data_IF_747440219557
#
_entry.id   IF_747440219557
#
_cell.length_a   1.000
_cell.length_b   1.000
_cell.length_c   1.000
_cell.angle_alpha   90.00
_cell.angle_beta   90.00
_cell.angle_gamma   90.00
#
_symmetry.space_group_name_H-M   'P 1'
#
loop_
_entity.id
_entity.type
_entity.pdbx_description
1 polymer ?
#
# COMPACT_ATOMS: atom_id res chain seq x y z
N UNK A 1 -11.33 -38.99 -5.93
CA UNK A 1 -9.95 -38.05 -6.23
C UNK A 1 -11.13 -37.03 -6.39
N UNK A 2 -11.18 -35.93 -5.70
CA UNK A 2 -12.02 -34.84 -6.47
C UNK A 2 -10.57 -33.56 -6.78
N UNK A 3 -10.52 -33.88 -8.30
CA UNK A 3 -10.13 -32.96 -9.17
C UNK A 3 -10.15 -31.01 -8.72
N UNK A 4 -9.07 -31.33 -7.58
CA UNK A 4 -8.44 -29.32 -7.45
C UNK A 4 -7.96 -29.04 -8.44
N UNK A 5 -8.75 -28.33 -9.46
CA UNK A 5 -7.86 -27.75 -11.01
C UNK A 5 -7.14 -26.45 -9.92
N UNK A 6 -5.65 -26.75 -10.28
CA UNK A 6 -4.92 -26.25 -10.15
C UNK A 6 -5.33 -24.96 -10.70
N UNK A 7 -5.93 -23.98 -10.79
CA UNK A 7 -5.71 -22.74 -11.23
C UNK A 7 -4.09 -22.13 -11.34
N UNK A 8 -3.79 -22.12 -12.78
CA UNK A 8 -2.62 -21.88 -13.37
C UNK A 8 -2.96 -20.44 -13.31
N UNK A 9 -1.76 -19.82 -11.90
CA UNK A 9 -1.52 -18.40 -11.80
C UNK A 9 -0.92 -17.95 -12.39
N UNK A 10 -1.05 -16.23 -13.56
CA UNK A 10 -0.11 -15.35 -13.73
C UNK A 10 1.32 -15.47 -12.82
N UNK A 11 2.68 -15.89 -13.30
CA UNK A 11 3.22 -15.67 -12.58
C UNK A 11 3.95 -14.29 -12.17
N UNK A 12 3.38 -13.04 -12.75
CA UNK A 12 4.05 -11.91 -12.82
C UNK A 12 2.57 -11.24 -13.83
N UNK A 13 2.10 -10.32 -12.94
CA UNK A 13 0.99 -8.93 -13.62
C UNK A 13 1.31 -7.97 -13.16
N UNK A 14 1.50 -6.92 -14.10
CA UNK A 14 1.60 -5.62 -13.57
C UNK A 14 0.61 -5.12 -14.07
N UNK A 15 -0.08 -4.04 -12.87
CA UNK A 15 -1.64 -2.93 -12.78
C UNK A 15 -1.21 -1.28 -13.15
N UNK A 16 -1.56 -1.02 -14.12
CA UNK A 16 -1.49 0.68 -14.05
C UNK A 16 -2.55 1.24 -13.26
N UNK A 17 -3.76 0.75 -12.84
CA UNK A 17 -4.82 1.32 -12.54
C UNK A 17 -5.22 0.06 -10.75
N UNK A 18 -5.75 1.12 -9.77
CA UNK A 18 -6.12 0.25 -8.49
C UNK A 18 -7.09 -0.87 -8.87
N UNK A 19 -8.11 -0.36 -9.60
CA UNK A 19 -9.63 -1.15 -9.57
C UNK A 19 -8.93 -2.65 -10.45
N UNK A 20 -8.18 -2.64 -11.51
CA UNK A 20 -7.73 -3.86 -11.86
C UNK A 20 -6.68 -4.31 -11.36
N UNK A 21 -5.54 -3.81 -10.25
CA UNK A 21 -4.78 -4.26 -9.34
C UNK A 21 -5.79 -5.00 -7.82
N UNK A 22 -7.02 -4.63 -7.47
CA UNK A 22 -7.79 -5.13 -6.56
C UNK A 22 -8.35 -6.44 -6.65
N UNK A 23 -8.91 -6.57 -8.30
CA UNK A 23 -9.87 -6.93 -9.18
C UNK A 23 -8.96 -8.88 -8.95
N UNK A 24 -7.66 -8.15 -9.95
CA UNK A 24 -6.65 -9.44 -10.20
C UNK A 24 -5.86 -9.92 -8.91
N UNK A 25 -5.65 -9.15 -7.66
CA UNK A 25 -4.54 -9.58 -6.78
C UNK A 25 -4.32 -10.91 -6.49
N UNK A 26 -5.69 -12.13 -6.57
CA UNK A 26 -5.27 -13.17 -6.59
C UNK A 26 -4.76 -14.25 -7.67
N UNK A 27 -4.59 -13.93 -8.51
CA UNK A 27 -4.40 -14.75 -9.70
C UNK A 27 -3.01 -14.62 -9.99
N UNK A 28 -2.35 -14.09 -9.22
CA UNK A 28 -0.87 -13.34 -9.56
C UNK A 28 0.12 -13.51 -8.66
N UNK A 29 1.21 -14.55 -8.81
CA UNK A 29 2.28 -14.81 -7.54
C UNK A 29 3.10 -13.58 -7.09
N UNK A 30 3.49 -12.47 -8.21
CA UNK A 30 4.06 -11.06 -8.40
C UNK A 30 3.16 -10.28 -8.69
N UNK A 31 3.01 -9.07 -8.38
CA UNK A 31 2.26 -7.89 -8.24
C UNK A 31 3.09 -6.99 -8.77
N UNK A 32 3.35 -6.17 -9.97
CA UNK A 32 4.07 -4.84 -10.16
C UNK A 32 2.45 -3.91 -10.13
N UNK A 33 2.49 -2.90 -9.16
CA UNK A 33 2.07 -1.29 -9.27
C UNK A 33 2.45 -0.36 -9.98
N UNK A 34 2.26 -0.27 -10.83
CA UNK A 34 3.00 0.99 -11.71
C UNK A 34 2.16 1.97 -12.27
N UNK A 35 2.84 3.26 -11.55
CA UNK A 35 2.43 4.40 -11.69
C UNK A 35 0.78 4.55 -11.27
N UNK A 36 0.10 3.75 -10.05
CA UNK A 36 -1.13 3.96 -9.78
C UNK A 36 -1.44 5.14 -9.33
N UNK A 37 -2.59 5.79 -9.96
CA UNK A 37 -3.26 6.71 -9.42
C UNK A 37 -4.73 6.17 -8.74
N UNK A 38 -4.88 6.02 -7.34
CA UNK A 38 -6.08 6.19 -6.22
C UNK A 38 -6.97 6.53 -6.58
N UNK A 39 -7.93 6.43 -6.53
CA UNK A 39 -8.93 7.10 -6.67
C UNK A 39 -9.21 7.97 -5.34
N UNK A 40 -9.95 9.19 -5.14
CA UNK A 40 -10.44 10.00 -4.50
C UNK A 40 -11.01 9.10 -2.95
N UNK A 41 -10.76 9.10 -1.88
CA UNK A 41 -11.41 8.64 -0.86
C UNK A 41 -12.05 6.93 -1.01
N UNK A 42 -10.70 6.32 -1.45
CA UNK A 42 -10.66 5.09 -1.91
C UNK A 42 -9.13 3.80 -1.62
N UNK A 43 -9.70 2.69 -0.79
CA UNK A 43 -8.38 2.28 -0.84
C UNK A 43 -7.81 0.98 -1.82
N UNK A 44 -6.01 1.51 -2.02
CA UNK A 44 -5.47 0.47 -2.64
C UNK A 44 -5.30 -0.45 -1.97
N UNK A 45 -6.60 -1.87 -1.73
CA UNK A 45 -6.66 -2.66 -1.23
C UNK A 45 -6.45 -4.01 -1.89
N UNK A 46 -5.19 -4.36 -1.09
CA UNK A 46 -4.02 -5.43 -1.31
C UNK A 46 -4.34 -6.50 -0.19
N UNK A 47 -5.28 -6.22 0.58
CA UNK A 47 -5.65 -7.58 1.36
C UNK A 47 -6.35 -9.05 1.11
N UNK A 48 -6.28 -10.26 1.61
CA UNK A 48 -6.38 -11.09 1.18
C UNK A 48 -6.00 -11.79 -0.23
N UNK A 49 -4.45 -11.31 -0.49
CA UNK A 49 -3.21 -11.70 -1.11
C UNK A 49 -3.45 -13.45 -0.78
N UNK A 50 -2.77 -14.04 -1.97
CA UNK A 50 -2.53 -15.32 -1.67
C UNK A 50 -1.48 -15.40 -1.01
N UNK A 51 -1.00 -16.55 -0.33
CA UNK A 51 0.39 -16.85 0.39
C UNK A 51 1.12 -16.81 -0.53
N UNK A 52 2.54 -15.73 -0.38
CA UNK A 52 3.73 -15.92 -0.65
C UNK A 52 3.78 -15.01 -1.59
N UNK A 53 2.83 -13.94 -2.04
CA UNK A 53 3.03 -13.08 -3.45
C UNK A 53 3.64 -12.08 -2.84
N UNK A 54 4.30 -11.58 -3.77
CA UNK A 54 5.07 -10.32 -4.03
C UNK A 54 4.61 -9.36 -4.27
N UNK A 55 4.58 -7.94 -3.93
CA UNK A 55 3.91 -7.21 -4.30
C UNK A 55 5.45 -5.65 -4.92
N UNK A 56 5.33 -5.38 -5.70
CA UNK A 56 6.70 -4.28 -6.09
C UNK A 56 5.73 -3.18 -6.85
N UNK A 57 6.24 -1.86 -5.48
CA UNK A 57 5.68 -0.16 -6.26
C UNK A 57 6.27 -0.16 -7.17
N UNK A 58 6.18 0.29 -8.53
CA UNK A 58 7.16 1.20 -9.15
C UNK A 58 6.43 2.44 -10.40
N UNK A 59 7.48 3.34 -10.13
CA UNK A 59 7.22 4.83 -10.94
C UNK A 59 6.42 5.77 -9.49
N UNK A 60 5.09 6.46 -9.77
CA UNK A 60 4.63 7.26 -8.79
C UNK A 60 3.41 6.80 -8.45
N UNK A 61 3.14 6.07 -7.81
CA UNK A 61 1.92 5.77 -6.71
C UNK A 61 1.52 7.44 -6.00
N UNK A 62 0.17 7.66 -6.69
CA UNK A 62 -0.57 8.39 -6.02
C UNK A 62 -2.04 8.78 -5.45
N UNK A 63 -2.58 9.51 -4.43
CA UNK A 63 -3.64 9.69 -4.36
C UNK A 63 -4.59 10.78 -4.11
N UNK A 64 -6.17 10.72 -4.81
CA UNK A 64 -6.58 11.60 -5.43
C UNK A 64 -7.14 12.21 -3.63
N UNK A 65 -7.54 13.65 -3.65
CA UNK A 65 -7.96 14.32 -2.26
C UNK A 65 -9.31 13.98 -2.16
N UNK A 66 -9.72 13.43 -1.04
CA UNK A 66 -11.05 14.06 -0.53
C UNK A 66 -10.97 14.11 1.57
N UNK A 67 -11.49 14.60 2.45
CA UNK A 67 -11.37 14.28 3.71
C UNK A 67 -12.41 12.86 3.89
N UNK A 68 -11.58 11.83 4.72
CA UNK A 68 -12.06 10.56 5.02
C UNK A 68 -10.76 9.82 5.93
N UNK A 69 -11.33 8.81 6.68
CA UNK A 69 -10.00 8.44 7.36
C UNK A 69 -9.47 7.27 7.28
N UNK A 70 -9.50 6.94 5.95
CA UNK A 70 -8.63 6.09 5.30
C UNK A 70 -8.95 4.48 5.75
N UNK A 71 -7.79 3.71 5.33
CA UNK A 71 -6.55 3.87 4.93
C UNK A 71 -6.07 3.77 2.74
N UNK A 72 -5.53 4.36 3.06
CA UNK A 72 -5.03 4.92 1.72
C UNK A 72 -4.74 3.44 1.08
N UNK A 73 -3.43 2.86 1.54
CA UNK A 73 -3.20 1.42 1.21
C UNK A 73 -3.50 0.49 2.53
N UNK A 74 -3.82 -0.86 1.97
CA UNK A 74 -3.64 -1.93 3.05
C UNK A 74 -3.90 -3.38 2.48
N UNK A 75 -2.40 -3.65 3.20
CA UNK A 75 -2.03 -5.13 2.40
C UNK A 75 -1.64 -6.09 4.18
N UNK A 76 -2.41 -7.23 3.37
CA UNK A 76 -2.69 -7.94 4.32
C UNK A 76 -2.48 -9.36 3.85
N UNK A 77 -1.67 -10.69 4.58
CA UNK A 77 -1.75 -11.99 3.92
C UNK A 77 -0.05 -12.22 5.16
N UNK A 78 0.11 -14.16 4.44
CA UNK A 78 0.82 -14.32 5.17
C UNK A 78 1.97 -14.54 3.98
N UNK A 79 3.50 -14.62 4.44
CA UNK A 79 4.74 -14.73 3.54
C UNK A 79 4.22 -13.61 2.35
N UNK A 80 3.92 -12.32 2.32
CA UNK A 80 4.05 -11.45 1.47
C UNK A 80 5.17 -10.48 1.60
N UNK A 81 5.89 -10.53 0.42
CA UNK A 81 6.72 -9.81 0.24
C UNK A 81 6.05 -8.36 -0.43
N UNK A 82 6.54 -7.16 0.09
CA UNK A 82 6.39 -5.61 -0.48
C UNK A 82 7.92 -5.36 -0.35
N UNK A 83 7.39 -4.82 -1.91
CA UNK A 83 8.82 -4.27 -1.81
C UNK A 83 8.72 -2.81 -2.98
N UNK A 84 9.48 -2.04 -3.44
CA UNK A 84 9.63 -0.80 -4.45
C UNK A 84 10.82 -1.00 -5.37
N UNK A 85 10.49 -0.98 -6.49
CA UNK A 85 11.53 -0.42 -7.86
C UNK A 85 12.42 0.54 -7.74
N UNK A 86 13.72 0.53 -8.36
CA UNK A 86 14.81 1.62 -8.14
C UNK A 86 13.67 2.92 -9.02
N UNK A 87 13.98 4.33 -7.75
CA UNK A 87 13.39 5.45 -8.67
C UNK A 87 11.95 5.36 -8.19
N UNK A 88 10.96 4.51 -7.57
CA UNK A 88 9.72 4.50 -7.00
C UNK A 88 9.69 5.51 -5.78
N UNK A 89 8.25 5.92 -6.04
CA UNK A 89 7.98 7.05 -4.60
C UNK A 89 6.43 6.32 -4.77
N UNK A 90 6.11 6.54 -3.54
CA UNK A 90 4.46 6.39 -3.08
C UNK A 90 4.43 8.07 -2.51
N UNK A 91 3.48 8.59 -3.41
CA UNK A 91 3.28 10.40 -2.57
C UNK A 91 1.70 10.17 -2.21
N UNK A 92 2.12 10.36 -0.80
CA UNK A 92 0.44 10.72 0.17
C UNK A 92 -0.04 12.16 -0.50
N UNK A 93 0.57 13.10 -0.99
CA UNK A 93 -0.25 14.05 -1.36
C UNK A 93 -0.93 14.90 -0.03
N UNK A 94 -0.05 15.05 1.01
CA UNK A 94 -0.59 15.00 2.28
C UNK A 94 -0.73 16.21 2.62
N UNK A 95 -0.21 17.67 1.87
CA UNK A 95 -0.08 18.86 1.45
C UNK A 95 -1.56 19.23 1.89
N UNK A 96 -2.48 18.75 0.84
CA UNK A 96 -3.52 18.93 0.55
C UNK A 96 -4.30 18.63 2.25
N UNK A 97 -4.41 18.06 2.90
CA UNK A 97 -4.69 17.67 4.27
C UNK A 97 -4.13 18.68 5.34
N UNK A 98 -2.86 18.72 5.39
CA UNK A 98 -2.16 19.54 6.12
C UNK A 98 -2.83 20.95 6.72
N UNK A 99 -2.95 21.16 8.02
CA UNK A 99 -3.75 22.38 8.52
C UNK A 99 -3.20 22.83 9.73
N UNK A 100 -2.33 21.97 10.25
CA UNK A 100 -1.52 22.33 11.71
C UNK A 100 -2.00 21.33 12.66
N UNK A 101 -3.00 20.93 12.57
CA UNK A 101 -3.89 20.20 13.53
C UNK A 101 -3.97 18.94 13.78
N UNK A 102 -3.24 18.03 12.20
CA UNK A 102 -3.18 16.47 12.61
C UNK A 102 -4.17 15.92 12.72
N UNK A 103 -3.94 14.76 13.22
CA UNK A 103 -5.47 14.10 13.90
C UNK A 103 -5.77 14.58 15.22
N UNK A 104 -5.52 16.13 15.82
CA UNK A 104 -6.66 16.34 16.84
C UNK A 104 -7.52 17.43 16.55
N UNK A 105 -7.48 17.37 15.32
CA UNK A 105 -8.93 18.20 14.64
C UNK A 105 -8.75 18.55 12.95
N UNK A 106 -9.75 19.96 12.68
CA UNK A 106 -9.37 20.24 11.78
C UNK A 106 -10.42 19.71 10.19
N UNK A 107 -9.20 19.42 9.20
CA UNK A 107 -9.39 18.34 8.36
C UNK A 107 -9.91 17.10 8.73
N UNK A 108 -10.44 15.91 8.28
CA UNK A 108 -10.49 14.28 8.06
C UNK A 108 -9.23 14.03 7.39
N UNK A 109 -7.97 13.34 8.33
CA UNK A 109 -7.26 12.79 7.19
C UNK A 109 -6.88 11.37 7.08
N UNK A 110 -6.75 11.04 6.22
CA UNK A 110 -6.76 9.51 5.86
C UNK A 110 -5.27 8.92 6.63
N UNK A 111 -5.56 7.94 7.65
CA UNK A 111 -4.00 7.09 7.64
C UNK A 111 -3.68 6.55 6.54
N UNK A 112 -2.69 6.48 6.20
CA UNK A 112 -1.53 6.14 4.84
C UNK A 112 -1.55 4.45 4.92
N UNK A 113 -0.83 3.72 5.59
CA UNK A 113 -0.46 2.37 5.04
C UNK A 113 -0.98 1.20 6.63
N UNK A 114 -1.59 0.62 6.19
CA UNK A 114 -2.32 -0.72 6.88
C UNK A 114 -1.21 -1.79 6.89
N UNK A 115 -0.53 -1.91 7.69
CA UNK A 115 -0.08 -3.43 7.58
C UNK A 115 -0.37 -4.58 8.73
N UNK A 116 -1.59 -4.28 8.03
CA UNK A 116 -2.25 -5.73 9.08
C UNK A 116 -2.86 -6.89 9.24
N UNK A 117 -2.03 -7.72 9.75
CA UNK A 117 -2.51 -9.23 9.82
C UNK A 117 -1.36 -9.48 8.63
N UNK A 118 -0.05 -8.68 8.75
CA UNK A 118 0.74 -9.44 7.91
C UNK A 118 1.64 -10.79 8.86
N UNK A 119 1.47 -12.09 8.23
CA UNK A 119 2.47 -12.83 8.97
C UNK A 119 3.18 -13.42 8.14
N UNK A 120 4.80 -13.93 9.02
CA UNK A 120 5.93 -14.21 8.33
C UNK A 120 6.15 -13.26 6.98
N UNK A 121 5.85 -12.06 6.84
CA UNK A 121 6.24 -11.16 5.80
C UNK A 121 7.02 -10.01 5.37
N UNK A 122 7.28 -9.35 4.80
CA UNK A 122 8.13 -8.27 4.75
C UNK A 122 7.92 -7.12 4.30
N UNK A 123 8.19 -5.86 4.23
CA UNK A 123 8.51 -4.73 3.90
C UNK A 123 9.72 -3.95 3.64
N UNK A 124 9.90 -3.78 2.67
CA UNK A 124 11.62 -3.33 2.18
C UNK A 124 11.70 -2.06 1.02
N UNK A 125 12.60 -1.07 2.03
CA UNK A 125 13.34 -0.13 1.04
C UNK A 125 11.72 0.33 0.21
N UNK A 126 10.82 0.67 0.79
CA UNK A 126 9.76 1.58 0.49
C UNK A 126 9.99 2.74 0.16
N UNK A 127 10.06 4.30 -0.76
CA UNK A 127 9.84 5.43 -0.46
C UNK A 127 8.66 6.27 -0.10
N UNK A 128 8.58 6.84 0.71
CA UNK A 128 7.33 7.34 1.03
C UNK A 128 7.17 8.29 1.65
N UNK A 129 6.62 9.77 0.30
CA UNK A 129 6.64 10.92 0.68
C UNK A 129 4.74 11.21 1.36
N UNK A 130 4.72 12.93 1.88
CA UNK A 130 3.78 13.75 2.15
C UNK A 130 2.86 12.53 2.39
N UNK A 131 2.82 12.15 3.39
CA UNK A 131 1.72 11.20 4.03
C UNK A 131 0.54 12.37 4.95
N UNK A 132 -0.86 11.88 5.13
CA UNK A 132 -1.50 12.71 5.33
C UNK A 132 -1.57 13.13 6.93
N UNK A 133 -1.51 11.78 7.40
CA UNK A 133 -1.26 11.72 9.13
C UNK A 133 -0.58 10.81 10.10
N UNK A 134 -0.43 9.59 10.08
CA UNK A 134 0.59 8.76 10.47
C UNK A 134 0.32 7.78 9.15
N UNK A 135 1.97 7.06 9.10
CA UNK A 135 2.63 6.43 8.17
C UNK A 135 2.12 5.40 8.40
N UNK A 136 2.27 3.88 8.78
CA UNK A 136 2.09 2.68 9.19
C UNK A 136 1.22 2.73 10.11
N UNK A 137 0.11 2.24 10.09
CA UNK A 137 -0.12 1.04 11.31
C UNK A 137 -0.33 -0.22 11.36
N UNK A 138 0.47 -0.77 12.30
CA UNK A 138 0.87 -2.33 12.24
C UNK A 138 -0.10 -2.59 13.36
N UNK A 139 -1.03 -4.04 12.76
CA UNK A 139 -2.08 -4.53 14.03
C UNK A 139 -2.15 -5.52 13.79
N UNK A 140 -2.29 -6.68 14.52
CA UNK A 140 -2.36 -8.18 14.17
C UNK A 140 -1.34 -8.76 13.51
N UNK A 141 -0.10 -7.97 13.17
CA UNK A 141 1.01 -8.70 12.42
C UNK A 141 1.85 -9.59 13.31
N UNK A 142 2.62 -10.67 12.77
CA UNK A 142 3.20 -11.84 13.54
C UNK A 142 4.41 -11.83 12.65
N UNK A 143 5.59 -12.13 12.94
CA UNK A 143 6.99 -12.03 12.50
C UNK A 143 6.84 -11.03 10.88
N UNK A 144 6.83 -9.95 11.19
CA UNK A 144 6.53 -8.68 10.41
C UNK A 144 8.25 -7.75 10.32
N UNK A 145 8.80 -8.03 9.22
CA UNK A 145 9.90 -7.46 8.99
C UNK A 145 9.93 -5.76 8.43
N UNK A 146 10.08 -4.54 8.73
CA UNK A 146 10.20 -3.43 7.90
C UNK A 146 11.26 -3.27 8.54
N UNK A 147 11.94 -3.28 7.03
CA UNK A 147 13.37 -2.68 6.92
C UNK A 147 13.49 -1.44 5.70
N UNK A 148 14.83 -0.43 6.13
CA UNK A 148 15.15 0.24 4.90
C UNK A 148 14.09 1.20 4.05
N UNK A 149 13.32 1.25 4.89
CA UNK A 149 11.90 2.07 4.74
C UNK A 149 12.26 4.05 4.56
N UNK A 150 12.00 4.76 3.52
CA UNK A 150 12.81 5.99 4.30
C UNK A 150 10.96 6.57 3.95
N UNK A 151 10.00 8.10 5.17
CA UNK A 151 9.20 8.58 5.24
C UNK A 151 9.56 9.92 4.71
N UNK A 152 9.67 10.57 5.08
CA UNK A 152 9.67 12.00 4.16
C UNK A 152 8.62 13.11 4.09
N UNK A 153 8.40 13.90 5.26
CA UNK A 153 7.35 15.28 5.17
C UNK A 153 8.20 16.07 5.74
N UNK A 154 9.11 16.60 4.93
CA UNK A 154 9.72 17.46 5.22
C UNK A 154 9.20 18.68 4.98
N UNK A 155 8.38 18.75 3.88
CA UNK A 155 7.29 19.84 3.14
C UNK A 155 6.51 19.91 4.00
N UNK A 156 5.19 19.33 5.21
CA UNK A 156 4.77 19.76 6.15
C UNK A 156 5.74 20.84 7.30
N UNK A 157 6.98 20.87 6.98
CA UNK A 157 7.52 21.64 8.22
C UNK A 157 7.74 23.15 7.88
N UNK A 158 7.03 23.69 6.86
CA UNK A 158 7.14 25.12 6.11
C UNK A 158 5.58 26.24 6.53
#
# INVERSE_FOLDING_TARGET
AVDSAIEERASSCTFTTAAAAISGKKSCTTITLSNIAVPAGTTLDLTGLTKGTSVIFSGTTSFGYKEWEGPMISIAGTGIKVSGASGHVIDGNGAKWWDGKGSNGGKTKPKFFYAHKMIDSTITGLNIKNHPVQCFSVNGADNLVIDSVTTDNSAGDS
#
